data_IF_787652053936
#
_entry.id   IF_787652053936
#
_cell.length_a   1.000
_cell.length_b   1.000
_cell.length_c   1.000
_cell.angle_alpha   90.00
_cell.angle_beta   90.00
_cell.angle_gamma   90.00
#
_symmetry.space_group_name_H-M   'P 1'
#
loop_
_entity.id
_entity.type
_entity.pdbx_description
1 polymer ?
#
# COMPACT_ATOMS: atom_id res chain seq x y z
N UNK A 1 -55.40 -22.70 31.88
CA UNK A 1 -54.69 -20.98 31.71
C UNK A 1 -53.06 -21.35 32.03
N UNK A 2 -52.78 -22.03 32.54
CA UNK A 2 -51.24 -22.26 32.91
C UNK A 2 -50.22 -22.92 31.85
N UNK A 3 -50.95 -24.01 30.89
CA UNK A 3 -50.18 -24.20 29.72
C UNK A 3 -49.92 -23.60 28.22
N UNK A 4 -50.92 -22.43 28.50
CA UNK A 4 -50.64 -21.45 27.12
C UNK A 4 -48.89 -20.74 27.70
N UNK A 5 -48.98 -20.25 29.21
CA UNK A 5 -47.92 -19.55 29.47
C UNK A 5 -46.56 -20.42 29.13
N UNK A 6 -46.22 -21.08 29.06
CA UNK A 6 -45.48 -22.18 29.06
C UNK A 6 -44.72 -22.17 27.41
N UNK A 7 -45.56 -22.02 26.68
CA UNK A 7 -45.71 -22.48 24.92
C UNK A 7 -45.12 -20.78 24.47
N UNK A 8 -45.26 -19.68 25.39
CA UNK A 8 -45.15 -18.66 25.34
C UNK A 8 -43.78 -18.43 24.90
N UNK A 9 -43.32 -18.51 26.54
CA UNK A 9 -42.21 -18.53 27.00
C UNK A 9 -40.88 -19.32 25.99
N UNK A 10 -41.56 -20.74 25.84
CA UNK A 10 -40.59 -21.85 25.52
C UNK A 10 -39.72 -21.39 23.77
N UNK A 11 -40.72 -20.22 23.04
CA UNK A 11 -40.69 -19.65 22.01
C UNK A 11 -40.18 -18.68 22.06
N UNK A 12 -39.84 -18.01 22.87
CA UNK A 12 -39.46 -16.71 23.07
C UNK A 12 -37.64 -17.36 23.83
N UNK A 13 -37.38 -17.89 24.23
CA UNK A 13 -36.52 -18.72 24.87
C UNK A 13 -35.69 -19.20 23.37
N UNK A 14 -36.04 -20.28 22.55
CA UNK A 14 -35.95 -20.29 21.10
C UNK A 14 -35.74 -19.31 20.19
N UNK A 15 -36.04 -18.13 19.89
CA UNK A 15 -35.89 -17.06 19.22
C UNK A 15 -34.87 -16.51 19.67
N UNK A 16 -34.77 -16.05 20.82
CA UNK A 16 -33.58 -15.60 21.67
C UNK A 16 -31.82 -16.23 21.26
N UNK A 17 -32.24 -17.35 21.44
CA UNK A 17 -31.08 -18.32 21.42
C UNK A 17 -30.46 -18.55 19.47
N UNK A 18 -31.80 -18.45 18.51
CA UNK A 18 -31.53 -18.17 17.16
C UNK A 18 -30.65 -17.14 17.06
N UNK A 19 -31.01 -15.66 17.13
CA UNK A 19 -30.68 -14.52 16.89
C UNK A 19 -28.95 -14.73 17.92
N UNK A 20 -28.64 -15.01 18.89
CA UNK A 20 -27.16 -14.96 19.35
C UNK A 20 -26.75 -15.89 18.66
N UNK A 21 -27.00 -16.65 17.74
CA UNK A 21 -26.45 -17.59 17.29
C UNK A 21 -25.79 -16.78 15.76
N UNK A 22 -26.70 -16.38 15.33
CA UNK A 22 -26.33 -15.48 13.70
C UNK A 22 -25.55 -14.62 13.65
N UNK A 23 -25.59 -13.68 15.22
CA UNK A 23 -24.55 -12.89 15.68
C UNK A 23 -23.23 -12.54 15.77
N UNK A 24 -23.19 -14.54 16.18
CA UNK A 24 -21.60 -14.69 16.31
C UNK A 24 -21.36 -15.75 15.00
N UNK A 25 -21.77 -15.85 14.21
CA UNK A 25 -21.21 -16.36 13.18
C UNK A 25 -20.75 -15.37 12.42
N UNK A 26 -21.30 -14.18 12.12
CA UNK A 26 -20.89 -12.90 11.31
C UNK A 26 -19.20 -12.41 11.86
N UNK A 27 -19.07 -12.71 13.03
CA UNK A 27 -17.99 -12.26 14.01
C UNK A 27 -16.71 -13.17 13.34
N UNK A 28 -17.24 -14.28 13.22
CA UNK A 28 -16.39 -15.12 12.97
C UNK A 28 -15.69 -15.10 11.37
N UNK A 29 -16.62 -15.12 10.45
CA UNK A 29 -16.82 -14.66 9.16
C UNK A 29 -15.61 -13.62 8.94
N UNK A 30 -16.20 -13.01 9.77
CA UNK A 30 -15.39 -10.94 9.60
C UNK A 30 -13.76 -11.23 9.91
N UNK A 31 -13.83 -11.93 11.14
CA UNK A 31 -12.35 -12.02 11.75
C UNK A 31 -10.93 -13.37 10.68
N UNK A 32 -11.87 -14.01 10.16
CA UNK A 32 -11.19 -15.33 9.00
C UNK A 32 -10.82 -14.43 7.98
N UNK A 33 -11.67 -13.25 7.43
CA UNK A 33 -11.08 -12.79 6.37
C UNK A 33 -10.01 -11.87 6.50
N UNK A 34 -10.27 -11.28 7.68
CA UNK A 34 -9.08 -10.17 8.38
C UNK A 34 -7.70 -10.84 8.02
N UNK A 35 -7.74 -12.15 9.06
CA UNK A 35 -6.61 -13.27 8.66
C UNK A 35 -6.26 -12.99 7.55
N UNK A 36 -7.08 -13.97 6.46
CA UNK A 36 -6.65 -13.95 5.34
C UNK A 36 -5.98 -12.94 4.59
N UNK A 37 -7.14 -11.41 4.86
CA UNK A 37 -6.22 -10.71 3.97
C UNK A 37 -4.94 -10.07 4.65
N UNK A 38 -4.58 -10.30 5.75
CA UNK A 38 -3.40 -9.97 6.47
C UNK A 38 -2.35 -10.64 5.97
N UNK A 39 -2.89 -12.19 5.71
CA UNK A 39 -2.00 -12.85 5.61
C UNK A 39 -1.34 -12.17 3.92
N UNK A 40 -2.55 -12.36 2.73
CA UNK A 40 -1.88 -11.59 1.51
C UNK A 40 -1.08 -10.48 1.75
N UNK A 41 -1.07 -9.41 2.75
CA UNK A 41 -0.73 -8.18 3.30
C UNK A 41 1.08 -8.46 3.60
N UNK A 42 1.61 -9.74 4.61
CA UNK A 42 2.37 -9.45 5.10
C UNK A 42 3.74 -10.62 4.56
N UNK A 43 2.95 -11.72 4.14
CA UNK A 43 3.70 -13.22 3.27
C UNK A 43 4.02 -12.87 1.76
N UNK A 44 5.06 -12.69 1.72
CA UNK A 44 6.10 -13.17 0.54
C UNK A 44 5.03 -13.58 -0.72
N UNK A 45 4.67 -13.14 -2.02
CA UNK A 45 4.29 -13.44 -2.94
C UNK A 45 5.14 -13.90 -3.78
N UNK A 46 5.66 -15.33 -4.67
CA UNK A 46 6.47 -16.04 -5.37
C UNK A 46 6.32 -16.13 -6.99
N UNK A 47 7.69 -16.48 -7.73
CA UNK A 47 6.86 -16.63 -8.77
C UNK A 47 5.78 -17.92 -9.06
N UNK A 48 5.47 -17.57 -10.07
CA UNK A 48 4.58 -19.25 -10.69
C UNK A 48 5.62 -19.78 -11.55
N UNK A 49 5.30 -21.06 -11.98
CA UNK A 49 4.45 -22.01 -10.90
C UNK A 49 5.21 -22.34 -9.52
N UNK A 50 4.43 -22.28 -8.43
CA UNK A 50 5.25 -22.53 -7.62
C UNK A 50 4.25 -23.43 -6.66
N UNK A 51 4.68 -24.38 -5.05
CA UNK A 51 4.15 -25.49 -4.24
C UNK A 51 3.03 -25.05 -3.46
N UNK A 52 3.25 -22.98 -3.51
CA UNK A 52 2.45 -21.77 -2.85
C UNK A 52 1.49 -21.72 -3.38
N UNK A 53 0.70 -22.31 -4.26
CA UNK A 53 -0.41 -21.83 -5.61
C UNK A 53 -1.40 -20.33 -5.06
N UNK A 54 -1.83 -20.07 -4.01
CA UNK A 54 -2.27 -19.21 -3.15
C UNK A 54 -1.34 -17.64 -3.35
N UNK A 55 -0.60 -17.85 -3.34
CA UNK A 55 0.59 -16.77 -3.53
C UNK A 55 1.12 -16.53 -4.60
N UNK A 56 1.59 -17.65 -5.19
CA UNK A 56 2.14 -17.54 -6.87
C UNK A 56 1.88 -16.32 -7.63
N UNK A 57 2.28 -16.29 -8.63
CA UNK A 57 1.66 -14.84 -9.64
C UNK A 57 2.54 -13.65 -9.54
N UNK A 58 3.66 -13.41 -8.68
CA UNK A 58 4.72 -12.56 -8.68
C UNK A 58 4.97 -12.39 -9.79
N UNK A 59 5.30 -11.38 -10.80
CA UNK A 59 5.85 -10.94 -12.31
C UNK A 59 7.29 -11.12 -11.80
N UNK A 60 7.83 -11.18 -13.47
CA UNK A 60 9.41 -11.02 -13.59
C UNK A 60 9.58 -9.62 -12.96
N UNK A 61 9.04 -8.84 -12.88
CA UNK A 61 9.72 -7.08 -12.67
C UNK A 61 8.62 -6.82 -11.06
N UNK A 62 9.23 -6.46 -10.46
CA UNK A 62 8.43 -5.95 -9.59
C UNK A 62 9.42 -4.81 -8.42
N UNK A 63 8.85 -4.31 -7.55
CA UNK A 63 9.45 -3.15 -6.65
C UNK A 63 9.20 -3.83 -5.43
N UNK A 64 8.40 -4.73 -4.62
CA UNK A 64 8.29 -5.67 -3.55
C UNK A 64 7.61 -6.93 -3.39
N UNK A 65 7.91 -7.67 -3.18
CA UNK A 65 7.06 -9.38 -2.95
C UNK A 65 5.98 -9.66 -1.74
N UNK A 66 5.95 -7.80 -0.96
CA UNK A 66 4.82 -8.07 0.11
C UNK A 66 4.32 -6.52 0.00
N UNK A 67 3.08 -6.08 0.63
CA UNK A 67 3.04 -4.81 0.93
C UNK A 67 3.48 -4.20 2.12
N UNK A 68 3.33 -4.98 2.84
CA UNK A 68 4.21 -4.61 4.41
C UNK A 68 6.07 -3.72 4.04
N UNK A 69 6.29 -4.62 3.47
CA UNK A 69 7.74 -4.00 2.86
C UNK A 69 7.77 -2.69 2.65
N UNK A 70 6.81 -2.06 1.69
CA UNK A 70 6.90 -0.70 1.48
C UNK A 70 5.49 0.09 2.72
N UNK A 71 4.83 -0.75 3.05
CA UNK A 71 4.06 0.15 4.40
C UNK A 71 4.48 -0.61 5.58
N UNK A 72 5.73 -0.16 5.87
CA UNK A 72 5.87 -1.15 7.34
C UNK A 72 4.73 -0.75 8.81
N UNK A 73 3.75 -1.87 9.52
CA UNK A 73 2.72 -1.37 10.36
C UNK A 73 1.79 -0.88 9.83
N UNK A 74 2.00 -0.83 8.10
CA UNK A 74 0.47 -0.52 7.36
C UNK A 74 0.76 0.95 7.59
N UNK A 75 1.72 1.69 7.94
CA UNK A 75 1.78 2.85 8.02
C UNK A 75 2.98 3.50 6.77
N UNK A 76 3.21 4.95 7.14
CA UNK A 76 4.12 5.21 6.26
C UNK A 76 5.36 4.52 6.03
N UNK A 77 6.14 4.36 4.30
CA UNK A 77 7.22 3.76 4.38
C UNK A 77 8.55 4.94 4.78
N UNK A 78 9.64 4.80 4.62
CA UNK A 78 10.78 5.37 5.13
C UNK A 78 11.63 5.92 3.80
N UNK A 79 12.43 6.77 4.04
CA UNK A 79 13.00 7.21 2.70
C UNK A 79 13.94 6.18 2.92
N UNK A 80 15.05 5.77 4.07
CA UNK A 80 16.26 5.44 3.69
C UNK A 80 15.85 4.52 5.27
N UNK A 81 16.68 3.20 4.83
CA UNK A 81 17.20 2.28 6.15
C UNK A 81 18.65 2.55 6.77
N UNK A 82 18.09 1.92 8.32
CA UNK A 82 18.65 2.48 9.43
C UNK A 82 20.35 2.01 8.81
N UNK A 83 20.91 1.09 7.59
CA UNK A 83 22.12 0.87 6.80
C UNK A 83 22.13 2.02 5.61
N UNK A 84 21.86 2.83 5.19
CA UNK A 84 21.66 3.83 4.54
C UNK A 84 21.45 3.33 3.12
N UNK A 85 20.53 2.04 3.50
CA UNK A 85 20.31 1.65 1.92
C UNK A 85 18.58 1.94 1.37
N UNK A 86 18.79 2.38 0.26
CA UNK A 86 17.45 2.93 -0.30
C UNK A 86 16.47 2.09 0.24
N UNK A 87 15.28 2.49 0.54
CA UNK A 87 13.87 2.18 1.25
C UNK A 87 13.07 1.15 0.05
N UNK A 88 13.20 0.38 0.36
CA UNK A 88 11.67 -0.41 -0.79
C UNK A 88 10.54 0.76 -1.04
N UNK A 89 9.76 1.30 0.18
CA UNK A 89 9.40 2.14 0.31
C UNK A 89 9.05 3.46 -0.78
N UNK A 90 10.60 3.82 -1.29
CA UNK A 90 10.94 5.06 -2.27
C UNK A 90 10.43 4.00 -3.51
N UNK A 91 9.75 4.58 -4.45
CA UNK A 91 9.22 4.09 -5.68
C UNK A 91 9.67 5.99 -6.87
N UNK A 92 9.98 4.92 -8.16
CA UNK A 92 10.13 6.43 -9.16
C UNK A 92 8.70 6.28 -9.87
N UNK A 93 7.96 7.40 -10.04
CA UNK A 93 6.51 7.24 -10.74
C UNK A 93 7.08 7.79 -11.89
N UNK A 94 6.54 6.76 -13.45
CA UNK A 94 7.10 7.66 -14.38
C UNK A 94 5.56 8.07 -15.12
N UNK A 95 5.86 9.22 -16.16
CA UNK A 95 4.22 9.87 -16.61
C UNK A 95 5.01 10.62 -17.91
N UNK A 96 4.17 10.87 -18.96
CA UNK A 96 4.56 11.81 -20.12
C UNK A 96 3.61 12.66 -19.68
N UNK A 97 3.83 13.79 -20.84
CA UNK A 97 2.92 15.03 -20.98
C UNK A 97 1.74 14.52 -20.99
N UNK A 98 1.77 13.78 -21.75
CA UNK A 98 0.00 13.17 -22.48
C UNK A 98 -0.44 12.02 -22.41
N UNK A 99 0.27 10.85 -21.56
CA UNK A 99 0.08 9.33 -21.02
C UNK A 99 0.76 9.29 -19.60
N UNK A 100 -0.36 8.44 -18.67
CA UNK A 100 0.31 8.07 -17.67
C UNK A 100 1.65 6.90 -17.32
N UNK A 101 1.63 6.91 -18.65
CA UNK A 101 3.20 5.49 -18.85
C UNK A 101 4.22 6.02 -19.64
N UNK A 102 5.29 5.83 -19.55
CA UNK A 102 6.44 5.47 -20.83
C UNK A 102 6.53 4.14 -20.83
N UNK A 103 6.87 4.65 -22.71
CA UNK A 103 6.98 3.66 -23.30
C UNK A 103 7.07 2.12 -23.16
N UNK A 104 8.93 2.15 -22.49
CA UNK A 104 9.57 1.31 -21.97
C UNK A 104 9.35 0.38 -20.74
N UNK A 105 8.93 1.22 -19.73
CA UNK A 105 8.96 1.26 -18.09
C UNK A 105 7.66 1.53 -17.62
N UNK A 106 6.58 1.77 -18.22
CA UNK A 106 5.25 1.65 -17.80
C UNK A 106 5.02 2.94 -17.13
N UNK A 107 4.55 2.99 -15.79
CA UNK A 107 3.94 4.03 -14.77
C UNK A 107 5.35 4.05 -13.38
N UNK A 108 5.97 2.86 -13.45
CA UNK A 108 6.71 3.03 -12.11
C UNK A 108 7.90 1.81 -12.45
N UNK A 109 9.39 2.42 -11.92
CA UNK A 109 10.29 1.40 -12.00
C UNK A 109 10.42 0.68 -11.53
N UNK A 110 10.90 -0.82 -11.51
CA UNK A 110 10.90 -1.94 -10.71
C UNK A 110 11.77 -2.39 -10.20
N UNK A 111 12.37 -1.87 -9.77
CA UNK A 111 13.41 -2.45 -8.52
C UNK A 111 14.55 -3.64 -8.58
N UNK A 112 13.47 -4.51 -8.35
CA UNK A 112 13.41 -5.89 -8.75
C UNK A 112 13.51 -6.46 -9.75
N UNK A 113 14.01 -7.83 -10.28
CA UNK A 113 13.56 -8.66 -11.27
C UNK A 113 13.83 -9.86 -10.57
N UNK A 114 14.07 -10.94 -11.84
CA UNK A 114 14.43 -12.08 -11.92
C UNK A 114 15.71 -12.41 -12.38
N UNK A 115 15.67 -13.98 -12.17
CA UNK A 115 17.25 -14.33 -12.74
C UNK A 115 17.03 -14.24 -14.50
N UNK A 116 16.02 -14.47 -15.28
CA UNK A 116 16.41 -14.17 -16.63
C UNK A 116 15.01 -13.01 -16.70
N UNK A 117 15.31 -12.57 -16.17
CA UNK A 117 14.84 -11.11 -16.08
C UNK A 117 15.17 -9.64 -15.36
N UNK A 118 16.49 -9.31 -15.71
CA UNK A 118 16.80 -8.02 -14.49
C UNK A 118 15.91 -7.22 -14.23
N UNK A 119 16.43 -6.41 -13.33
CA UNK A 119 15.52 -5.08 -12.69
C UNK A 119 15.61 -4.09 -13.66
N UNK A 120 14.61 -3.32 -13.62
CA UNK A 120 14.30 -2.10 -14.62
C UNK A 120 15.22 -0.94 -14.68
N UNK A 121 15.48 -0.63 -13.36
CA UNK A 121 16.75 0.29 -12.53
C UNK A 121 16.86 0.45 -11.50
N UNK A 122 17.63 1.72 -10.47
CA UNK A 122 17.77 1.76 -9.08
C UNK A 122 17.99 2.83 -8.93
N UNK A 123 16.49 3.57 -8.03
CA UNK A 123 16.88 4.51 -7.41
C UNK A 123 18.26 4.65 -6.30
N UNK A 124 19.14 6.15 -6.78
CA UNK A 124 19.56 6.48 -5.76
C UNK A 124 19.33 7.68 -5.09
N UNK A 125 20.06 8.05 -3.75
CA UNK A 125 19.59 8.80 -2.83
C UNK A 125 20.94 9.66 -2.58
N UNK A 126 21.11 10.73 -2.80
CA UNK A 126 22.05 11.75 -2.20
C UNK A 126 21.35 12.92 -1.43
N UNK A 127 22.40 13.45 -0.39
CA UNK A 127 21.48 14.73 0.14
C UNK A 127 22.27 16.03 0.16
N UNK A 128 21.84 16.81 -0.10
CA UNK A 128 22.27 17.98 -0.06
C UNK A 128 22.09 19.07 1.15
N UNK A 129 23.27 19.52 1.82
CA UNK A 129 22.93 20.61 2.89
C UNK A 129 22.32 21.56 2.83
N UNK A 130 21.59 22.48 3.54
CA UNK A 130 21.40 23.70 3.39
C UNK A 130 20.88 24.49 4.34
N UNK A 131 21.15 25.53 4.49
CA UNK A 131 20.92 26.45 6.16
C UNK A 131 19.50 27.31 5.68
N UNK A 132 18.37 27.28 6.79
CA UNK A 132 17.38 28.00 7.01
C UNK A 132 17.36 29.03 7.98
N UNK A 133 16.94 30.40 7.82
CA UNK A 133 17.23 31.03 8.71
C UNK A 133 15.96 31.66 9.06
N UNK A 134 15.20 31.70 10.15
CA UNK A 134 13.81 32.03 10.57
C UNK A 134 14.02 33.43 11.40
N UNK A 135 13.03 34.05 11.34
CA UNK A 135 12.79 35.24 11.81
C UNK A 135 13.04 35.93 12.74
N UNK A 136 13.62 35.02 14.14
CA UNK A 136 13.72 35.10 15.05
C UNK A 136 15.55 35.35 15.28
N UNK A 137 16.25 34.83 14.18
CA UNK A 137 17.74 34.89 13.75
C UNK A 137 18.12 33.24 13.33
N UNK A 138 17.48 32.31 14.33
CA UNK A 138 17.76 30.98 14.30
C UNK A 138 17.72 30.44 12.93
N UNK A 139 19.49 29.50 12.70
CA UNK A 139 19.75 29.05 11.75
C UNK A 139 19.55 27.17 11.79
N UNK A 140 18.70 26.39 11.21
CA UNK A 140 18.60 25.53 11.30
C UNK A 140 18.94 24.35 9.97
N UNK A 141 19.85 23.50 9.81
CA UNK A 141 20.37 22.86 8.67
C UNK A 141 19.42 21.44 8.14
N UNK A 142 18.90 21.89 7.03
CA UNK A 142 18.36 21.03 6.58
C UNK A 142 19.39 20.04 5.46
N UNK A 143 18.83 19.07 5.02
CA UNK A 143 18.67 17.94 3.65
C UNK A 143 18.08 17.49 3.26
N UNK A 144 18.27 18.62 1.72
CA UNK A 144 17.58 18.09 0.43
C UNK A 144 17.96 17.06 -0.24
N UNK A 145 17.09 15.90 -0.53
CA UNK A 145 17.36 14.54 -0.71
C UNK A 145 17.53 15.33 -2.34
N UNK A 146 18.92 14.38 -3.13
CA UNK A 146 18.79 14.24 -4.19
C UNK A 146 18.49 13.24 -4.62
N UNK A 147 17.50 12.84 -6.22
CA UNK A 147 17.44 11.63 -6.55
C UNK A 147 17.76 11.65 -7.72
N UNK A 148 17.99 10.13 -8.07
CA UNK A 148 18.67 9.71 -9.57
C UNK A 148 18.19 8.07 -10.06
N UNK A 149 17.70 8.44 -11.07
CA UNK A 149 17.77 6.73 -11.70
C UNK A 149 18.87 6.35 -12.19
N UNK A 150 19.90 4.77 -12.11
CA UNK A 150 20.77 4.32 -12.20
C UNK A 150 20.64 3.07 -12.95
N UNK A 151 21.66 2.65 -13.58
CA UNK A 151 21.08 1.14 -14.19
C UNK A 151 19.75 1.04 -14.92
N UNK A 152 19.73 1.37 -15.87
CA UNK A 152 18.55 1.47 -16.69
C UNK A 152 18.96 -0.23 -17.58
N UNK A 153 18.31 -0.82 -17.31
CA UNK A 153 18.52 -2.15 -17.90
C UNK A 153 17.78 -2.96 -19.77
N UNK A 154 16.67 -1.68 -19.97
CA UNK A 154 16.32 -2.07 -20.97
C UNK A 154 16.03 -0.48 -22.31
N UNK A 155 16.91 0.33 -21.37
CA UNK A 155 17.22 1.66 -22.78
C UNK A 155 16.88 2.94 -21.76
N UNK A 156 17.20 3.90 -22.59
CA UNK A 156 16.73 5.27 -21.78
C UNK A 156 15.98 5.22 -21.45
N UNK A 157 15.64 6.17 -20.38
CA UNK A 157 13.65 6.95 -20.86
C UNK A 157 13.59 7.89 -21.64
N UNK A 158 12.25 7.65 -22.44
CA UNK A 158 11.76 8.97 -23.08
C UNK A 158 12.28 10.17 -22.44
N UNK A 159 12.74 11.36 -23.73
CA UNK A 159 12.51 12.85 -23.23
C UNK A 159 12.14 13.55 -22.67
N UNK A 160 10.53 13.09 -23.32
CA UNK A 160 9.39 13.25 -22.96
C UNK A 160 8.74 12.88 -21.42
N UNK A 161 9.79 11.70 -20.59
CA UNK A 161 9.29 11.01 -19.61
C UNK A 161 9.59 11.90 -18.34
N UNK A 162 8.50 12.15 -17.43
CA UNK A 162 9.01 12.86 -16.25
C UNK A 162 9.01 11.99 -14.89
N UNK A 163 10.32 11.89 -13.98
CA UNK A 163 10.20 11.10 -12.33
C UNK A 163 9.71 11.90 -11.70
N UNK A 164 8.71 11.23 -10.95
CA UNK A 164 8.39 11.59 -9.89
C UNK A 164 8.74 10.34 -8.14
N UNK A 165 9.34 11.05 -7.94
CA UNK A 165 10.01 10.39 -6.71
C UNK A 165 8.80 10.00 -5.04
N UNK A 166 8.54 9.30 -4.79
CA UNK A 166 6.91 9.35 -3.79
C UNK A 166 7.33 7.68 -3.14
N UNK A 167 7.28 7.93 -1.60
CA UNK A 167 7.57 7.73 -0.72
C UNK A 167 5.94 7.01 -0.18
N UNK A 168 5.78 5.85 -0.35
CA UNK A 168 4.66 4.84 0.25
C UNK A 168 3.96 5.31 1.39
N UNK A 169 2.19 5.58 1.40
CA UNK A 169 1.61 6.51 2.26
C UNK A 169 1.45 5.88 3.06
N UNK A 170 0.76 6.36 4.66
CA UNK A 170 0.21 5.72 5.29
C UNK A 170 -1.08 4.79 5.04
N UNK A 171 -1.26 3.78 4.87
CA UNK A 171 -2.76 2.63 4.77
C UNK A 171 -3.95 2.63 5.90
N UNK A 172 -3.79 3.38 7.29
CA UNK A 172 -4.60 2.95 8.08
C UNK A 172 -5.51 3.99 8.06
N UNK A 173 -6.54 3.72 8.21
CA UNK A 173 -7.80 4.67 8.11
C UNK A 173 -8.46 4.40 6.54
N UNK A 174 -7.74 3.69 5.51
CA UNK A 174 -8.25 4.44 4.52
C UNK A 174 -9.79 3.00 4.29
N UNK A 175 -9.96 1.78 4.77
CA UNK A 175 -11.18 1.28 5.17
C UNK A 175 -12.28 1.41 5.98
N UNK A 176 -11.99 2.80 6.76
CA UNK A 176 -13.09 4.11 6.90
C UNK A 176 -13.27 4.90 5.42
N UNK A 177 -12.65 5.40 5.16
CA UNK A 177 -12.55 6.33 4.05
C UNK A 177 -13.17 5.91 2.97
N UNK A 178 -12.98 4.21 2.96
CA UNK A 178 -13.74 3.93 1.46
C UNK A 178 -15.45 3.76 1.76
N UNK A 179 -15.68 3.11 3.22
CA UNK A 179 -16.93 3.84 3.65
C UNK A 179 -17.76 4.98 3.51
N UNK A 180 -17.34 5.50 2.99
CA UNK A 180 -17.67 7.47 2.56
C UNK A 180 -18.40 6.88 1.51
N UNK A 181 -19.92 7.55 1.29
CA UNK A 181 -20.72 7.88 0.68
C UNK A 181 -20.02 9.07 -0.27
N UNK A 182 -20.03 8.92 -1.83
CA UNK A 182 -19.63 9.74 -2.76
C UNK A 182 -20.67 11.26 -2.24
N UNK A 183 -21.62 10.95 -2.22
CA UNK A 183 -22.72 12.29 -2.09
C UNK A 183 -21.91 13.00 -0.55
N UNK A 184 -21.78 12.18 -0.28
CA UNK A 184 -20.56 12.89 1.40
C UNK A 184 -19.66 13.75 1.22
N UNK A 185 -18.82 13.26 0.32
CA UNK A 185 -17.36 13.86 -0.49
C UNK A 185 -17.74 15.31 -1.31
N UNK A 186 -18.79 15.06 -1.83
CA UNK A 186 -19.28 15.60 -3.34
C UNK A 186 -19.77 17.19 -2.19
N UNK A 187 -20.39 16.54 -1.27
CA UNK A 187 -21.07 18.51 -0.13
C UNK A 187 -19.71 19.38 0.28
N UNK A 188 -18.80 18.64 0.34
CA UNK A 188 -17.76 19.06 0.82
C UNK A 188 -17.13 19.57 -0.45
N UNK A 189 -17.28 19.73 -1.17
CA UNK A 189 -16.20 20.26 -2.66
C UNK A 189 -16.19 21.74 -2.34
N UNK A 190 -15.15 22.67 -2.17
CA UNK A 190 -15.16 23.95 -2.33
C UNK A 190 -15.20 24.77 -3.82
N UNK A 191 -16.12 25.21 -3.97
CA UNK A 191 -16.73 25.61 -5.12
C UNK A 191 -15.34 27.14 -5.15
N UNK A 192 -14.63 26.86 -6.35
CA UNK A 192 -13.95 27.71 -6.84
C UNK A 192 -14.50 28.88 -7.83
#
# INVERSE_FOLDING_TARGET
MKKHKYKFLRNLIFISSLTLFSVGLNGVEDYDKFILGKSFFTKPWVLSPSSTTARDGLGPLFSANTCISCHPGNGRGNLYSKENITSRSLVARLSTKNSLVDSIYGSQISINGTLNTPFEGKININFKKFYVQFKDGEKVELLKPMYNLKNLNYGPLSTHTNVSYRIATNLKGLGLIEQLKNEKILKNEDEF
#
